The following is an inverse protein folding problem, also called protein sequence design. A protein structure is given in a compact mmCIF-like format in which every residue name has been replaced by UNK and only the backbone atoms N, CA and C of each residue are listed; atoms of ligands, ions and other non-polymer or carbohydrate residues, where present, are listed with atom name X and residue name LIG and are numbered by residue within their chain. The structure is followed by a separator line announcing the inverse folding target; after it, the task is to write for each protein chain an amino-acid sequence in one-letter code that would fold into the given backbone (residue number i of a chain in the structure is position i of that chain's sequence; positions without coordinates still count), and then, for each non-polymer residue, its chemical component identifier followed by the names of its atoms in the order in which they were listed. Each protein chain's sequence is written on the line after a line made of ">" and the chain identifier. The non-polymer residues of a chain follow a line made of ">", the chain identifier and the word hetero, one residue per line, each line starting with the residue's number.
data_IF_994980159963
#
_entry.id   IF_994980159963
#
_cell.length_a   1.000
_cell.length_b   1.000
_cell.length_c   1.000
_cell.angle_alpha   90.00
_cell.angle_beta   90.00
_cell.angle_gamma   90.00
#
_symmetry.space_group_name_H-M   'P 1'
#
loop_
_entity.id
_entity.type
_entity.pdbx_description
1 polymer ?
#
# COMPACT_ATOMS: atom_id res chain seq x y z
N UNK A 1 5.03 10.49 0.66
CA UNK A 1 5.19 9.15 1.81
C UNK A 1 5.08 9.97 3.31
N UNK A 2 5.19 10.86 3.72
CA UNK A 2 4.98 11.66 4.89
C UNK A 2 3.28 11.05 5.42
N UNK A 3 2.24 11.41 4.85
CA UNK A 3 0.78 10.99 5.18
C UNK A 3 0.52 9.76 4.58
N UNK A 4 1.26 8.75 4.10
CA UNK A 4 1.09 7.30 4.71
C UNK A 4 1.49 7.17 5.45
N UNK A 5 2.89 7.46 6.21
CA UNK A 5 3.39 6.67 7.05
C UNK A 5 2.77 7.56 8.76
N UNK A 6 2.10 8.25 8.09
CA UNK A 6 1.14 8.99 9.53
C UNK A 6 -0.05 8.06 9.34
N UNK A 7 -0.78 7.28 8.46
CA UNK A 7 -2.06 6.86 8.66
C UNK A 7 -1.36 5.88 8.76
N UNK A 8 -0.40 4.92 8.71
CA UNK A 8 0.02 3.36 9.11
C UNK A 8 0.20 3.78 10.59
N UNK A 9 1.43 4.93 10.65
CA UNK A 9 1.36 4.44 12.31
C UNK A 9 -0.14 4.75 13.11
N UNK A 10 -0.88 5.60 12.30
CA UNK A 10 -2.90 5.06 13.12
C UNK A 10 -3.05 4.42 13.35
N UNK A 11 -3.11 3.81 12.13
CA UNK A 11 -3.66 2.09 11.75
C UNK A 11 -3.24 1.26 12.77
N UNK A 12 -1.84 0.98 13.12
CA UNK A 12 -0.93 0.19 14.20
C UNK A 12 -1.06 0.85 15.69
N UNK A 13 -1.23 2.09 16.05
CA UNK A 13 -1.52 2.94 17.32
C UNK A 13 -0.32 2.87 17.54
N UNK A 14 0.91 3.44 17.23
CA UNK A 14 2.25 4.03 16.90
C UNK A 14 2.07 5.12 17.36
N UNK A 15 2.65 5.66 18.32
CA UNK A 15 2.46 7.11 18.89
C UNK A 15 4.01 7.97 19.32
N UNK A 16 4.89 6.92 18.94
CA UNK A 16 6.65 7.58 18.75
C UNK A 16 7.30 7.63 17.45
N UNK A 17 8.40 7.65 17.21
CA UNK A 17 8.90 8.20 16.17
C UNK A 17 10.04 7.30 15.95
N UNK A 18 10.45 6.23 16.98
CA UNK A 18 11.83 5.89 17.44
C UNK A 18 11.60 4.80 15.86
N UNK A 19 10.11 3.98 15.34
CA UNK A 19 10.43 3.15 14.22
C UNK A 19 10.11 3.94 12.78
N UNK A 20 10.49 5.08 12.94
CA UNK A 20 9.78 5.57 11.47
C UNK A 20 10.75 5.57 10.49
N UNK A 21 11.82 4.91 11.06
CA UNK A 21 12.73 4.49 9.60
C UNK A 21 12.17 3.37 9.05
N UNK A 22 12.18 2.12 9.96
CA UNK A 22 11.23 0.85 9.41
C UNK A 22 10.11 0.91 8.85
N UNK A 23 9.39 1.67 9.43
CA UNK A 23 7.85 2.09 8.70
C UNK A 23 7.80 2.88 7.23
N UNK A 24 8.91 3.23 7.20
CA UNK A 24 9.49 4.14 5.53
C UNK A 24 9.93 3.53 4.99
N UNK A 25 10.61 2.14 5.59
CA UNK A 25 11.16 0.99 4.73
C UNK A 25 10.34 0.34 4.30
N UNK A 26 9.09 0.25 5.32
CA UNK A 26 8.39 -1.08 4.90
C UNK A 26 7.33 -0.77 3.96
N UNK A 27 6.94 1.18 3.92
CA UNK A 27 6.31 1.79 3.13
C UNK A 27 7.21 1.74 1.70
N UNK A 28 8.09 1.73 1.24
CA UNK A 28 8.73 1.59 -0.09
C UNK A 28 8.75 0.51 -0.46
N UNK A 29 8.75 -0.50 0.30
CA UNK A 29 9.02 -2.50 0.12
C UNK A 29 7.44 -2.33 -0.56
N UNK A 30 6.12 -2.08 0.26
CA UNK A 30 5.07 -2.12 -0.49
C UNK A 30 4.64 -1.15 -1.67
N UNK A 31 5.37 0.18 -1.84
CA UNK A 31 5.27 0.40 -3.42
C UNK A 31 5.76 -0.26 -4.69
N UNK A 32 7.16 -0.96 -3.94
CA UNK A 32 7.93 -1.76 -5.00
C UNK A 32 7.25 -3.42 -5.46
N UNK A 33 6.69 -3.43 -4.63
CA UNK A 33 5.73 -4.88 -4.20
C UNK A 33 4.49 -4.70 -5.06
N UNK A 34 3.78 -3.53 -4.85
CA UNK A 34 2.47 -3.51 -5.63
C UNK A 34 2.91 -3.55 -7.11
N UNK A 35 3.95 -1.83 -7.59
CA UNK A 35 4.40 -1.89 -8.77
C UNK A 35 4.97 -3.45 -9.34
N UNK A 36 5.26 -4.23 -9.03
CA UNK A 36 5.28 -5.72 -9.31
C UNK A 36 4.43 -6.55 -9.82
N UNK A 37 3.29 -5.81 -9.36
CA UNK A 37 1.91 -6.69 -9.81
C UNK A 37 0.89 -5.61 -10.43
N UNK A 38 1.61 -4.80 -10.94
CA UNK A 38 1.37 -3.73 -12.27
C UNK A 38 -0.01 -2.81 -11.25
N UNK A 39 0.39 -2.18 -10.33
CA UNK A 39 -0.34 -1.70 -9.03
C UNK A 39 0.42 -0.23 -9.05
N UNK A 40 0.58 0.97 -10.16
CA UNK A 40 0.89 2.36 -9.91
C UNK A 40 0.22 3.00 -8.97
N UNK A 41 1.29 3.57 -7.89
CA UNK A 41 0.09 4.34 -7.00
C UNK A 41 0.68 5.81 -7.40
N UNK A 42 0.20 7.14 -7.40
CA UNK A 42 0.25 8.42 -7.26
C UNK A 42 0.26 8.78 -5.28
N UNK A 43 0.87 9.14 -5.41
CA UNK A 43 1.21 9.21 -3.59
C UNK A 43 0.82 10.55 -3.40
N UNK A 44 0.37 11.59 -4.27
CA UNK A 44 -0.21 13.00 -4.44
C UNK A 44 -1.57 12.72 -3.84
N UNK A 45 -2.32 11.13 -4.66
CA UNK A 45 -3.53 11.23 -4.17
C UNK A 45 -4.26 10.47 -2.74
N UNK A 46 -4.87 11.12 -2.26
CA UNK A 46 -5.22 10.78 -0.94
C UNK A 46 -6.09 9.32 -1.04
N UNK A 47 -6.17 8.55 -2.20
CA UNK A 47 -7.22 7.25 -2.13
C UNK A 47 -5.65 5.94 -2.30
N UNK A 48 -4.66 6.36 -3.12
CA UNK A 48 -3.45 5.95 -3.21
C UNK A 48 -3.28 5.59 -1.69
N UNK A 49 -2.81 7.01 -1.07
CA UNK A 49 -2.16 6.63 0.57
C UNK A 49 -2.62 6.01 1.05
N UNK A 50 -4.09 6.30 1.30
CA UNK A 50 -4.84 4.77 2.05
C UNK A 50 -4.65 3.65 1.72
N UNK A 51 -4.69 3.50 0.08
CA UNK A 51 -4.32 1.91 -0.19
C UNK A 51 -3.12 1.68 0.16
N UNK A 52 -2.19 2.22 0.07
CA UNK A 52 -0.66 1.90 0.28
C UNK A 52 -0.67 1.81 1.91
N UNK A 53 -0.95 2.58 3.02
CA UNK A 53 -0.83 2.56 4.61
C UNK A 53 -1.23 1.09 4.62
N UNK A 54 -2.97 0.47 4.09
CA UNK A 54 -3.73 -0.03 4.23
C UNK A 54 -2.87 -1.44 4.29
N UNK A 55 -2.10 -1.50 2.84
CA UNK A 55 -1.45 -2.71 2.46
C UNK A 55 0.09 -3.05 3.20
N UNK A 56 0.68 -2.04 3.83
CA UNK A 56 1.90 -2.04 4.51
C UNK A 56 1.17 -2.39 5.80
N UNK A 57 0.12 -2.35 6.58
CA UNK A 57 -0.05 -2.61 7.77
C UNK A 57 -0.38 -3.86 7.58
N UNK A 58 -0.86 -4.53 6.28
CA UNK A 58 -1.16 -5.79 6.67
C UNK A 58 0.28 -6.81 5.99
N UNK A 59 1.23 -6.40 5.28
CA UNK A 59 2.98 -6.51 5.54
C UNK A 59 3.44 -6.58 6.82
N UNK A 60 3.36 -5.82 7.73
CA UNK A 60 3.43 -5.80 8.85
C UNK A 60 2.87 -6.54 10.13
N UNK A 61 1.49 -6.78 9.95
CA UNK A 61 1.07 -7.92 10.53
C UNK A 61 1.52 -9.19 10.39
N UNK A 62 1.12 -9.60 9.00
CA UNK A 62 1.46 -10.98 8.12
C UNK A 62 3.00 -11.53 8.67
N UNK A 63 4.08 -10.54 8.76
CA UNK A 63 5.01 -10.91 9.63
C UNK A 63 5.14 -11.31 10.64
N UNK A 64 4.36 -11.12 11.28
CA UNK A 64 3.89 -11.43 12.83
C UNK A 64 3.07 -12.56 13.37
N UNK A 65 2.46 -12.74 12.73
CA UNK A 65 1.19 -14.07 12.58
C UNK A 65 0.67 -14.13 11.19
N UNK A 66 1.30 -14.53 10.26
CA UNK A 66 1.00 -14.81 8.88
C UNK A 66 -0.85 -14.45 8.39
N UNK A 67 -1.47 -13.41 9.41
CA UNK A 67 -2.60 -13.05 8.70
C UNK A 67 -2.93 -12.76 7.41
N UNK A 68 -4.22 -13.08 6.47
CA UNK A 68 -4.51 -13.62 5.09
C UNK A 68 -4.63 -11.80 4.71
N UNK A 69 -4.45 -11.80 3.79
CA UNK A 69 -5.05 -10.06 2.96
C UNK A 69 -6.63 -10.14 3.21
N UNK A 70 -6.87 -8.97 4.06
CA UNK A 70 -8.50 -8.71 3.80
C UNK A 70 -9.61 -8.73 2.83
N UNK A 71 -10.33 -9.59 2.72
CA UNK A 71 -11.41 -9.12 1.37
C UNK A 71 -11.75 -8.05 0.76
N UNK A 72 -11.71 -6.94 1.19
CA UNK A 72 -11.65 -5.52 0.97
C UNK A 72 -10.73 -5.11 0.23
N UNK A 73 -9.32 -4.99 1.14
CA UNK A 73 -8.18 -5.04 0.70
C UNK A 73 -7.81 -5.57 -1.12
N UNK A 74 -8.19 -7.09 -1.16
CA UNK A 74 -7.81 -8.07 -2.44
C UNK A 74 -8.57 -7.11 -3.05
N UNK A 75 -9.67 -6.89 -3.07
CA UNK A 75 -10.82 -6.41 -4.10
C UNK A 75 -10.11 -5.08 -4.62
N UNK A 76 -9.60 -3.89 -3.56
CA UNK A 76 -9.44 -2.82 -4.05
C UNK A 76 -8.02 -3.11 -5.07
N UNK A 77 -7.50 -3.92 -4.60
CA UNK A 77 -6.44 -4.24 -5.25
C UNK A 77 -6.34 -4.75 -6.31
N UNK A 78 -7.19 -5.56 -6.51
CA UNK A 78 -7.31 -6.35 -7.83
C UNK A 78 -8.46 -4.99 -8.79
N UNK A 79 -9.05 -4.22 -8.41
CA UNK A 79 -9.81 -3.12 -8.97
C UNK A 79 -8.50 -2.61 -9.99
N UNK A 80 -7.85 -1.93 -9.02
CA UNK A 80 -6.81 -1.18 -9.49
C UNK A 80 -5.85 -1.91 -10.74
N UNK A 81 -5.57 -2.93 -10.20
CA UNK A 81 -4.78 -3.93 -11.59
C UNK A 81 -5.57 -4.03 -12.52
N UNK A 82 -6.86 -4.56 -12.97
CA UNK A 82 -8.34 -4.04 -13.81
C UNK A 82 -7.39 -2.96 -14.83
N UNK A 83 -7.95 -1.72 -13.47
CA UNK A 83 -7.66 -0.12 -14.15
C UNK A 83 -6.00 0.27 -15.00
N UNK A 84 -5.23 -0.16 -14.14
CA UNK A 84 -4.08 -0.26 -15.28
C UNK A 84 -4.04 -0.72 -16.00
N UNK A 85 -4.64 -2.31 -15.93
CA UNK A 85 -4.57 -3.14 -17.64
C UNK A 85 -4.99 -2.47 -18.64
N UNK A 86 -5.79 -1.80 -18.59
CA UNK A 86 -7.19 -1.06 -19.34
C UNK A 86 -6.39 0.42 -19.96
N UNK A 87 -6.08 0.69 -18.56
CA UNK A 87 -5.18 2.11 -19.35
C UNK A 87 -4.20 1.79 -20.29
N UNK A 88 -3.24 0.77 -20.03
CA UNK A 88 -2.15 0.11 -20.65
C UNK A 88 -2.36 -0.22 -21.78
N UNK A 89 -3.84 -0.69 -21.89
CA UNK A 89 -4.12 -1.31 -23.67
C UNK A 89 -4.62 -0.36 -24.23
N UNK A 90 -5.38 0.69 -23.57
CA UNK A 90 -5.48 1.86 -24.01
C UNK A 90 -4.45 3.04 -24.88
N UNK A 91 -3.61 3.04 -23.99
CA UNK A 91 -1.94 3.88 -24.07
C UNK A 91 -1.32 2.95 -25.36
N UNK A 92 -1.46 1.71 -25.22
CA UNK A 92 -0.40 0.89 -26.24
C UNK A 92 -1.03 0.63 -27.53
N UNK A 93 -2.56 1.09 -27.68
CA UNK A 93 -2.29 1.62 -29.07
C UNK A 93 -1.63 3.02 -29.94
#
# INVERSE_FOLDING_TARGET
>A
MDEALKLLKLDLGITHDKRDAYFNALLNSAVLELERKGIALSLAEADDQMLLSDYAAWLYRKRQDDVPLAKNLKLRLMNRKVRARAQGVTDGE
#
